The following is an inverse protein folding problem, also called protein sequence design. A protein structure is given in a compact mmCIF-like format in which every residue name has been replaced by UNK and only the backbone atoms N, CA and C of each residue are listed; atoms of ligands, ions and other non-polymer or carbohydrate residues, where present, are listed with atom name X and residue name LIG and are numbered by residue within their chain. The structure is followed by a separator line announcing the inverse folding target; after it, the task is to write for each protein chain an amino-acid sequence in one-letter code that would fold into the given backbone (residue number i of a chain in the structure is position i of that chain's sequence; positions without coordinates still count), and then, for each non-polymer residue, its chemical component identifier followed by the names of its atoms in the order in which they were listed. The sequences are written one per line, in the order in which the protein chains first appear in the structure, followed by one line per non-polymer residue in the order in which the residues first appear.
data_IF_399621066803
#
_entry.id   IF_399621066803
#
_cell.length_a   1.000
_cell.length_b   1.000
_cell.length_c   1.000
_cell.angle_alpha   90.00
_cell.angle_beta   90.00
_cell.angle_gamma   90.00
#
_symmetry.space_group_name_H-M   'P 1'
#
loop_
_entity.id
_entity.type
_entity.pdbx_description
1 polymer ?
#
# COMPACT_ATOMS: atom_id res chain seq x y z
N UNK A 1 -1.54 6.16 -4.98
CA UNK A 1 -1.47 7.99 -4.28
C UNK A 1 -1.83 8.06 -3.41
N UNK A 2 -1.86 9.06 -2.06
CA UNK A 2 -2.58 9.44 -1.07
C UNK A 2 -2.53 11.31 -1.16
N UNK A 3 -3.57 11.21 -1.25
CA UNK A 3 -3.62 13.15 -1.04
C UNK A 3 -3.44 13.64 0.66
N UNK A 4 -2.43 13.61 1.16
CA UNK A 4 -2.28 13.91 2.50
C UNK A 4 -3.04 14.92 2.97
N UNK A 5 -3.13 15.78 3.00
CA UNK A 5 -4.31 16.82 3.07
C UNK A 5 -5.45 16.55 3.25
N UNK A 6 -6.01 15.41 2.84
CA UNK A 6 -7.28 14.45 3.32
C UNK A 6 -6.89 14.10 4.58
N UNK A 7 -6.11 13.52 5.14
CA UNK A 7 -5.20 13.13 6.54
C UNK A 7 -5.52 14.08 7.46
N UNK A 8 -6.51 14.10 8.27
CA UNK A 8 -7.26 15.19 9.01
C UNK A 8 -6.47 14.50 10.26
N UNK A 9 -6.90 13.36 10.97
CA UNK A 9 -6.32 12.80 12.09
C UNK A 9 -5.44 12.94 12.10
N UNK A 10 -4.83 13.29 13.86
CA UNK A 10 -3.34 13.41 14.28
C UNK A 10 -2.54 11.83 14.24
N UNK A 11 -3.02 10.96 14.86
CA UNK A 11 -2.43 9.79 14.54
C UNK A 11 -2.05 8.99 13.52
N UNK A 12 -3.05 9.48 11.96
CA UNK A 12 -2.99 9.35 11.26
C UNK A 12 -1.79 9.94 10.27
N UNK A 13 -0.76 10.86 11.14
CA UNK A 13 -0.05 12.07 10.95
C UNK A 13 1.82 11.17 10.78
N UNK A 14 1.40 9.73 11.84
CA UNK A 14 2.49 9.13 12.31
C UNK A 14 2.61 7.95 11.40
N UNK A 15 3.93 7.88 10.77
CA UNK A 15 4.13 7.01 9.66
C UNK A 15 3.42 5.36 9.41
N UNK A 16 3.74 4.79 10.70
CA UNK A 16 3.48 3.79 11.11
C UNK A 16 1.90 3.57 10.61
N UNK A 17 1.37 4.28 11.69
CA UNK A 17 -0.25 3.97 11.90
C UNK A 17 -1.02 4.11 10.43
N UNK A 18 -0.29 5.40 9.64
CA UNK A 18 -1.02 5.13 8.35
C UNK A 18 -0.37 4.17 7.16
N UNK A 19 0.44 3.83 7.45
CA UNK A 19 0.93 2.53 6.44
C UNK A 19 -0.29 1.51 7.22
N UNK A 20 -0.34 0.82 8.56
CA UNK A 20 -1.14 0.00 8.71
C UNK A 20 -2.40 0.30 8.53
N UNK A 21 -2.89 1.69 8.17
CA UNK A 21 -4.26 1.77 8.42
C UNK A 21 -4.70 1.86 6.32
N UNK A 22 -3.56 2.10 5.43
CA UNK A 22 -3.34 1.78 4.44
C UNK A 22 -3.45 -0.01 3.71
N UNK A 23 -2.68 -0.54 4.12
CA UNK A 23 -2.40 -1.67 3.98
C UNK A 23 -4.06 -2.62 4.30
N UNK A 24 -4.11 -2.33 5.73
CA UNK A 24 -5.67 -2.79 6.21
C UNK A 24 -6.46 -2.58 4.56
N UNK A 25 -6.96 -1.11 4.48
CA UNK A 25 -7.65 -0.71 3.75
C UNK A 25 -7.64 -1.06 2.58
N UNK A 26 -6.34 -1.87 1.81
CA UNK A 26 -6.20 -2.22 0.58
C UNK A 26 -6.97 -3.67 0.48
N UNK A 27 -6.14 -4.51 2.07
CA UNK A 27 -6.27 -6.00 1.45
C UNK A 27 -7.65 -6.57 2.23
N UNK A 28 -8.52 -5.18 2.73
CA UNK A 28 -9.78 -5.66 3.22
C UNK A 28 -11.11 -5.54 2.00
N UNK A 29 -10.45 -4.81 0.80
CA UNK A 29 -11.28 -4.35 -0.02
C UNK A 29 -11.24 -4.40 -1.49
N UNK A 30 -10.34 -5.70 -0.91
CA UNK A 30 -9.55 -6.45 -2.72
C UNK A 30 -10.24 -7.58 -3.15
N UNK A 31 -11.67 -7.59 -2.79
CA UNK A 31 -13.13 -8.52 -3.38
C UNK A 31 -12.52 -9.75 -3.56
N UNK A 32 -11.78 -10.21 -2.53
CA UNK A 32 -10.63 -11.77 -3.09
C UNK A 32 -9.86 -11.50 -4.00
N UNK A 33 -9.40 -10.80 -4.70
CA UNK A 33 -8.77 -11.01 -5.67
C UNK A 33 -7.32 -11.01 -5.37
N UNK A 34 -6.66 -10.38 -3.86
CA UNK A 34 -5.44 -11.14 -3.15
C UNK A 34 -5.68 -12.12 -2.25
N UNK A 35 -4.54 -12.88 -2.57
CA UNK A 35 -4.89 -14.03 -1.85
C UNK A 35 -3.37 -14.65 -1.35
N UNK A 36 -2.83 -15.18 -0.25
CA UNK A 36 -1.29 -15.53 -0.19
C UNK A 36 -0.14 -14.74 -0.46
N UNK A 37 -0.50 -13.61 -0.13
CA UNK A 37 0.46 -12.65 -1.12
C UNK A 37 1.75 -12.05 0.26
N UNK A 38 2.45 -12.01 -0.67
CA UNK A 38 3.94 -11.26 0.05
C UNK A 38 4.08 -9.78 -0.12
N UNK A 39 3.70 -9.61 0.88
CA UNK A 39 3.86 -7.89 0.99
C UNK A 39 5.36 -7.06 1.20
N UNK A 40 5.63 -6.73 0.57
CA UNK A 40 7.29 -6.10 -0.02
C UNK A 40 6.81 -4.51 0.63
N UNK A 41 7.43 -4.19 1.67
CA UNK A 41 7.55 -2.75 2.59
C UNK A 41 9.20 -2.51 2.49
N UNK A 42 9.12 -0.91 2.06
CA UNK A 42 10.65 -0.03 2.01
C UNK A 42 11.48 -0.58 3.46
N UNK A 43 12.42 -0.11 3.06
CA UNK A 43 13.35 -0.57 4.20
C UNK A 43 13.53 0.60 5.26
N UNK A 44 12.93 1.97 4.68
CA UNK A 44 13.10 3.38 5.23
C UNK A 44 12.36 3.69 6.47
N UNK A 45 12.38 2.57 7.12
CA UNK A 45 11.68 2.21 8.81
C UNK A 45 13.16 1.39 8.97
N UNK A 46 14.01 2.52 9.86
CA UNK A 46 15.05 1.83 10.51
C UNK A 46 14.88 0.94 11.51
N UNK A 47 14.63 1.22 12.51
CA UNK A 47 13.95 0.12 13.81
C UNK A 47 13.41 -1.11 13.65
N UNK A 48 14.11 -2.13 14.32
CA UNK A 48 13.73 -3.42 13.60
C UNK A 48 12.38 -3.47 14.65
N UNK A 49 12.51 -3.32 15.94
CA UNK A 49 11.32 -3.48 16.95
C UNK A 49 10.01 -2.86 16.01
N UNK A 50 10.29 -1.43 15.49
CA UNK A 50 8.83 -1.33 14.22
C UNK A 50 8.65 -2.19 13.61
N UNK A 51 9.35 -2.51 12.73
CA UNK A 51 8.79 -3.69 11.56
C UNK A 51 8.78 -5.13 12.29
N UNK A 52 8.98 -5.29 13.73
CA UNK A 52 8.37 -6.38 13.64
C UNK A 52 7.20 -6.39 14.20
N UNK A 53 6.62 -5.22 14.81
CA UNK A 53 5.35 -4.57 15.69
C UNK A 53 4.39 -4.44 14.43
N UNK A 54 4.66 -3.66 13.50
CA UNK A 54 4.36 -3.64 12.11
C UNK A 54 3.43 -4.97 11.73
N UNK A 55 4.63 -5.81 11.16
CA UNK A 55 5.22 -7.29 11.04
C UNK A 55 3.53 -7.86 11.19
N UNK A 56 3.79 -8.03 12.83
CA UNK A 56 2.83 -8.67 14.00
C UNK A 56 1.25 -8.45 13.57
N UNK A 57 1.28 -7.13 13.75
CA UNK A 57 -0.18 -6.37 13.27
C UNK A 57 -0.54 -6.66 12.12
N UNK A 58 -0.58 -6.51 11.11
CA UNK A 58 -0.81 -6.76 10.08
C UNK A 58 -1.28 -8.67 9.24
N UNK A 59 -0.43 -9.16 10.10
CA UNK A 59 -0.80 -10.88 10.47
C UNK A 59 -1.92 -11.09 11.30
N UNK A 60 -2.06 -10.58 11.98
CA UNK A 60 -3.27 -10.36 13.13
C UNK A 60 -4.00 -9.76 12.76
N UNK A 61 -4.20 -9.12 12.32
CA UNK A 61 -5.36 -7.99 11.17
C UNK A 61 -5.97 -8.63 9.98
N UNK A 62 -5.22 -8.81 9.14
CA UNK A 62 -5.61 -9.75 7.73
C UNK A 62 -5.72 -11.20 7.21
N UNK A 63 -4.95 -11.94 8.48
CA UNK A 63 -5.15 -13.30 8.37
C UNK A 63 -6.51 -13.73 9.37
N UNK A 64 -7.51 -14.13 8.94
CA UNK A 64 -8.35 -14.75 9.34
C UNK A 64 -7.72 -16.16 10.28
N UNK A 65 -8.64 -16.61 11.09
CA UNK A 65 -7.98 -18.00 11.92
C UNK A 65 -8.08 -18.84 10.62
N UNK A 66 -9.22 -19.04 9.97
CA UNK A 66 -9.46 -20.07 8.97
C UNK A 66 -9.11 -19.25 7.89
N UNK A 67 -8.95 -20.61 6.64
CA UNK A 67 -8.29 -20.27 5.45
C UNK A 67 -9.01 -19.86 4.61
N UNK A 68 -8.50 -19.22 3.15
CA UNK A 68 -7.44 -19.21 2.96
C UNK A 68 -6.41 -17.77 3.46
N UNK A 69 -5.21 -18.22 3.58
CA UNK A 69 -4.31 -17.20 4.15
C UNK A 69 -4.31 -15.49 3.00
N UNK A 70 -4.54 -14.60 4.14
CA UNK A 70 -4.27 -13.30 3.31
C UNK A 70 -2.89 -13.07 2.85
N UNK A 71 -2.37 -12.74 4.06
CA UNK A 71 -0.91 -12.49 4.00
C UNK A 71 0.15 -14.18 3.90
N UNK A 72 1.00 -14.30 2.98
CA UNK A 72 2.15 -15.32 3.33
C UNK A 72 3.16 -14.76 4.22
N UNK A 73 3.48 -13.66 3.51
CA UNK A 73 4.60 -13.50 4.36
C UNK A 73 5.08 -11.39 4.03
N UNK A 74 5.94 -11.27 5.10
CA UNK A 74 6.11 -9.77 4.65
C UNK A 74 7.73 -9.76 5.05
N UNK A 75 8.01 -8.86 4.00
CA UNK A 75 8.91 -8.59 3.68
C UNK A 75 9.97 -7.01 3.13
N UNK A 76 11.13 -6.82 3.93
CA UNK A 76 11.88 -5.45 4.33
C UNK A 76 12.92 -5.01 3.14
N UNK A 77 12.89 -4.55 2.28
CA UNK A 77 13.55 -4.13 1.34
C UNK A 77 14.31 -2.44 0.98
N UNK A 78 15.38 -2.83 0.88
CA UNK A 78 16.16 -1.15 0.11
C UNK A 78 16.05 -1.12 -1.26
N UNK A 79 14.83 0.05 -0.94
CA UNK A 79 14.51 0.82 -2.26
C UNK A 79 15.25 1.36 -3.09
N UNK A 80 16.80 1.60 -2.89
CA UNK A 80 17.73 1.48 -3.85
C UNK A 80 18.22 0.74 -4.09
N UNK A 81 18.32 -0.48 -4.06
CA UNK A 81 18.29 -1.65 -4.30
C UNK A 81 17.52 -2.83 -5.17
N UNK A 82 16.01 -2.46 -4.96
CA UNK A 82 15.07 -3.40 -5.61
C UNK A 82 14.44 -3.34 -6.56
N UNK A 83 14.67 -3.80 -7.20
CA UNK A 83 13.59 -2.99 -8.74
C UNK A 83 12.71 -3.40 -8.99
N UNK A 84 11.56 -4.07 -7.73
CA UNK A 84 9.95 -4.11 -7.50
C UNK A 84 9.41 -3.16 -6.87
N UNK A 85 10.38 -2.24 -5.67
CA UNK A 85 10.06 -1.03 -5.63
C UNK A 85 10.00 0.03 -5.81
N UNK A 86 11.33 -0.07 -7.06
CA UNK A 86 11.84 1.02 -8.08
C UNK A 86 10.71 0.63 -9.26
N UNK A 87 9.79 0.13 -9.36
CA UNK A 87 8.84 -0.19 -10.63
C UNK A 87 7.62 0.25 -10.02
N UNK A 88 7.36 0.43 -8.57
CA UNK A 88 6.40 0.43 -7.97
C UNK A 88 6.08 2.09 -7.87
N UNK A 89 7.63 2.45 -7.46
CA UNK A 89 8.05 4.24 -7.43
C UNK A 89 7.86 4.99 -8.75
N UNK A 90 7.80 4.07 -10.38
CA UNK A 90 7.19 4.47 -11.75
C UNK A 90 5.86 4.46 -11.97
N UNK A 91 5.50 3.09 -11.10
CA UNK A 91 3.94 3.31 -11.75
C UNK A 91 3.03 4.69 -10.85
N UNK A 92 3.40 4.76 -9.67
CA UNK A 92 3.41 5.80 -8.82
C UNK A 92 3.29 7.26 -9.78
N UNK A 93 4.94 7.38 -10.12
CA UNK A 93 5.13 8.72 -10.64
C UNK A 93 4.35 8.54 -11.75
N UNK A 94 3.94 7.68 -12.61
CA UNK A 94 3.21 7.99 -14.05
C UNK A 94 1.80 8.60 -13.58
N UNK A 95 1.19 7.79 -12.65
CA UNK A 95 -0.33 8.08 -11.97
C UNK A 95 -0.36 9.95 -11.23
N UNK A 96 1.06 10.25 -10.99
CA UNK A 96 1.06 11.58 -10.37
C UNK A 96 1.24 12.46 -11.27
N UNK A 97 2.09 12.40 -11.92
CA UNK A 97 2.29 12.82 -13.28
C UNK A 97 1.01 13.55 -14.46
N UNK A 98 -0.09 12.37 -14.42
CA UNK A 98 -0.93 12.64 -15.03
C UNK A 98 -2.50 13.52 -14.60
N UNK A 99 -2.07 13.51 -13.04
CA UNK A 99 -2.96 13.95 -12.05
C UNK A 99 -2.82 15.86 -11.73
N UNK A 100 -1.51 15.49 -11.60
CA UNK A 100 -0.89 16.75 -10.79
C UNK A 100 -0.19 17.87 -12.76
N UNK A 101 0.36 17.32 -13.36
CA UNK A 101 0.87 17.46 -14.18
C UNK A 101 0.32 17.75 -15.76
N UNK A 102 -1.15 17.69 -15.63
CA UNK A 102 -1.88 17.02 -17.12
C UNK A 102 -0.66 15.72 -18.26
N UNK A 103 0.41 15.27 -17.69
CA UNK A 103 1.12 14.19 -18.42
C UNK A 103 0.95 12.93 -18.67
N UNK A 104 -0.27 12.64 -18.87
CA UNK A 104 -0.75 11.24 -19.14
C UNK A 104 0.30 10.38 -19.58
N UNK A 105 1.14 10.43 -20.39
CA UNK A 105 2.09 9.47 -21.43
C UNK A 105 2.50 7.97 -20.79
N UNK A 106 3.21 8.29 -19.42
CA UNK A 106 3.42 7.18 -18.91
C UNK A 106 2.30 6.37 -18.51
N UNK A 107 1.29 6.99 -17.55
CA UNK A 107 -0.26 6.14 -17.17
C UNK A 107 -0.73 5.88 -18.65
N UNK A 108 -0.29 6.04 -19.80
CA UNK A 108 -1.37 5.59 -20.47
C UNK A 108 -0.44 4.13 -21.08
N UNK A 109 1.07 4.13 -20.59
CA UNK A 109 1.54 2.56 -21.50
C UNK A 109 1.06 1.83 -20.32
N UNK A 110 0.63 1.83 -18.96
CA UNK A 110 0.58 0.94 -17.89
C UNK A 110 -1.38 0.53 -18.20
N UNK A 111 -1.95 1.32 -18.73
CA UNK A 111 -3.43 1.58 -17.79
C UNK A 111 -4.05 0.24 -18.62
N UNK A 112 -3.42 -0.55 -19.24
CA UNK A 112 -4.16 -2.03 -19.81
C UNK A 112 -3.67 -2.74 -17.98
N UNK A 113 -2.80 -2.73 -17.54
CA UNK A 113 -2.72 -3.44 -16.12
C UNK A 113 -3.13 -3.09 -15.01
N UNK A 114 -3.77 -1.56 -14.87
CA UNK A 114 -4.49 -1.08 -14.05
C UNK A 114 -5.95 -1.46 -13.71
N UNK A 115 -6.00 -2.21 -12.84
CA UNK A 115 -7.45 -2.42 -11.89
C UNK A 115 -8.07 -1.78 -10.91
N UNK A 116 -9.02 -1.27 -11.55
CA UNK A 116 -10.00 -0.37 -10.08
C UNK A 116 -10.73 -1.22 -9.26
N UNK A 117 -9.72 -1.42 -8.19
CA UNK A 117 -10.53 -2.29 -6.56
C UNK A 117 -11.83 -1.76 -5.85
N UNK A 118 -11.85 -0.08 -5.92
CA UNK A 118 -12.79 0.20 -5.16
C UNK A 118 -12.97 1.50 -5.76
N UNK A 119 -14.16 2.18 -6.23
CA UNK A 119 -13.88 3.55 -5.84
C UNK A 119 -14.25 4.56 -4.52
N UNK A 120 -13.17 4.90 -3.45
CA UNK A 120 -13.36 5.34 -2.14
C UNK A 120 -14.04 6.60 -2.07
N UNK A 121 -15.71 6.29 -1.39
CA UNK A 121 -16.24 6.82 -0.90
C UNK A 121 -16.48 7.32 0.91
N UNK A 122 -15.72 8.47 0.60
CA UNK A 122 -15.54 8.64 2.68
C UNK A 122 -16.90 9.48 2.73
N UNK A 123 -17.78 8.11 3.38
CA UNK A 123 -18.26 8.20 4.36
C UNK A 123 -18.61 9.81 5.18
N UNK A 124 -19.36 10.60 5.12
CA UNK A 124 -19.97 12.22 5.81
C UNK A 124 -19.84 11.46 7.26
N UNK A 125 -19.33 11.38 8.15
CA UNK A 125 -19.55 11.55 9.72
C UNK A 125 -19.07 12.60 10.02
#
# INVERSE_FOLDING_TARGET
MVDKRLITRPHMRKRDTFYNFLVQMILRHDDGSIQDATLILDESVQDKRSKQALTTYLRRSLNPTSQPLKIRAVRYHDSRSDNIIQAADMVSGAVYAAYHRGNSRYLNQIRLKITDLREWRPQAQ
#
